data_IF_178647233379
#
_entry.id   IF_178647233379
#
_cell.length_a   1.000
_cell.length_b   1.000
_cell.length_c   1.000
_cell.angle_alpha   90.00
_cell.angle_beta   90.00
_cell.angle_gamma   90.00
#
_symmetry.space_group_name_H-M   'P 1'
#
loop_
_entity.id
_entity.type
_entity.pdbx_description
1 polymer ?
#
# COMPACT_ATOMS: atom_id res chain seq x y z
N UNK A 1 3.70 1.54 0.23
CA UNK A 1 3.25 0.15 0.48
C UNK A 1 3.29 -0.67 -0.87
N UNK A 2 4.44 -0.96 -1.35
CA UNK A 2 3.90 -1.95 -2.64
C UNK A 2 2.86 -2.92 -2.07
N UNK A 3 1.97 -3.08 -2.22
CA UNK A 3 0.93 -4.23 -2.40
C UNK A 3 1.31 -5.69 -2.71
N UNK A 4 1.63 -6.52 -2.10
CA UNK A 4 2.50 -7.63 -2.00
C UNK A 4 2.04 -8.92 -2.83
N UNK A 5 0.71 -8.21 -3.39
CA UNK A 5 -0.15 -9.11 -4.18
C UNK A 5 0.58 -9.38 -5.77
N UNK A 6 1.90 -9.43 -5.70
CA UNK A 6 2.78 -9.85 -7.48
C UNK A 6 3.91 -10.02 -6.75
N UNK A 7 3.76 -10.98 -6.34
CA UNK A 7 4.97 -11.92 -5.67
C UNK A 7 4.56 -13.50 -6.31
N UNK A 8 4.65 -13.55 -7.97
CA UNK A 8 4.60 -14.81 -8.07
C UNK A 8 6.00 -15.28 -8.30
N UNK A 9 6.00 -16.39 -6.86
CA UNK A 9 7.25 -17.05 -6.79
C UNK A 9 7.52 -18.16 -8.83
N UNK A 10 8.43 -16.87 -8.99
CA UNK A 10 9.02 -17.45 -10.12
C UNK A 10 10.46 -18.52 -9.28
N UNK A 11 10.31 -19.86 -10.07
CA UNK A 11 11.72 -21.19 -9.75
C UNK A 11 12.91 -20.24 -10.26
N UNK A 12 13.95 -20.34 -9.28
CA UNK A 12 14.85 -19.73 -9.80
C UNK A 12 15.62 -21.53 -10.77
N UNK A 13 15.49 -21.61 -11.87
CA UNK A 13 16.70 -22.02 -12.91
C UNK A 13 15.96 -22.25 -14.78
N UNK A 14 16.91 -20.85 -14.73
CA UNK A 14 16.76 -20.88 -16.41
C UNK A 14 17.57 -19.73 -16.68
N UNK A 15 19.26 -20.78 -17.24
CA UNK A 15 19.83 -19.76 -17.28
C UNK A 15 19.99 -20.02 -19.20
N UNK A 16 19.72 -18.80 -19.69
CA UNK A 16 20.28 -18.05 -21.11
C UNK A 16 21.05 -17.60 -21.18
N UNK A 17 22.00 -17.28 -21.82
CA UNK A 17 23.09 -16.21 -22.16
C UNK A 17 22.57 -15.26 -23.40
N UNK A 18 22.95 -13.87 -23.33
CA UNK A 18 22.64 -12.66 -24.34
C UNK A 18 23.66 -13.31 -25.49
N UNK A 19 22.89 -12.92 -26.67
CA UNK A 19 23.27 -12.36 -27.59
C UNK A 19 24.43 -11.56 -28.18
N UNK A 20 25.12 -11.80 -29.08
CA UNK A 20 25.76 -10.63 -30.15
C UNK A 20 25.06 -10.93 -31.40
N UNK A 21 25.19 -9.89 -32.08
CA UNK A 21 25.41 -9.23 -32.96
C UNK A 21 25.95 -9.83 -34.61
N UNK A 22 24.83 -9.89 -35.69
CA UNK A 22 25.43 -9.45 -37.21
C UNK A 22 26.29 -9.79 -37.79
N UNK A 23 26.57 -10.63 -38.54
CA UNK A 23 26.50 -10.22 -40.11
C UNK A 23 26.61 -11.33 -40.93
N UNK A 24 26.37 -11.12 -42.06
CA UNK A 24 26.30 -11.66 -43.91
C UNK A 24 25.53 -12.95 -44.15
N UNK A 25 25.43 -12.82 -45.36
CA UNK A 25 25.02 -13.11 -46.92
C UNK A 25 26.04 -14.34 -46.93
N UNK A 26 25.23 -15.26 -47.87
CA UNK A 26 25.92 -16.08 -48.75
C UNK A 26 24.86 -17.23 -49.58
N UNK A 27 24.05 -16.96 -50.72
CA UNK A 27 23.55 -18.37 -51.75
C UNK A 27 24.36 -19.78 -51.98
N UNK A 28 24.06 -20.32 -52.60
CA UNK A 28 22.79 -21.74 -52.53
C UNK A 28 23.65 -22.95 -53.68
N UNK A 29 22.76 -23.77 -53.06
CA UNK A 29 22.77 -24.83 -53.76
C UNK A 29 23.29 -26.18 -53.53
N UNK A 30 23.58 -27.24 -54.11
CA UNK A 30 21.87 -27.99 -54.77
C UNK A 30 21.49 -29.46 -54.10
N UNK A 31 20.07 -29.55 -54.60
CA UNK A 31 19.36 -30.78 -54.73
C UNK A 31 20.30 -32.37 -54.63
N UNK A 32 19.59 -32.84 -53.80
CA UNK A 32 19.85 -34.63 -54.39
C UNK A 32 18.68 -35.31 -54.19
N UNK A 33 18.01 -35.44 -54.45
CA UNK A 33 16.76 -36.64 -54.83
C UNK A 33 17.46 -38.11 -54.67
N UNK A 34 17.09 -38.68 -52.97
CA UNK A 34 17.17 -39.99 -52.94
C UNK A 34 15.66 -40.47 -52.51
N UNK A 35 15.23 -41.49 -52.97
CA UNK A 35 14.07 -42.50 -53.61
C UNK A 35 13.72 -42.91 -52.02
N UNK A 36 12.67 -43.04 -51.34
CA UNK A 36 11.75 -43.81 -50.83
C UNK A 36 11.91 -45.10 -50.78
N UNK A 37 11.98 -46.00 -50.26
CA UNK A 37 11.98 -47.36 -49.90
C UNK A 37 10.37 -47.41 -49.06
N UNK A 38 9.62 -47.65 -49.55
CA UNK A 38 8.72 -48.19 -48.42
C UNK A 38 8.76 -49.39 -47.73
N UNK A 39 8.89 -49.12 -46.31
CA UNK A 39 9.05 -50.46 -45.83
C UNK A 39 7.88 -50.53 -44.86
N UNK A 40 6.57 -51.39 -45.12
CA UNK A 40 6.05 -51.77 -44.10
C UNK A 40 5.95 -51.78 -42.30
N UNK A 41 5.54 -50.68 -41.78
CA UNK A 41 5.57 -50.96 -40.68
C UNK A 41 4.02 -51.50 -39.73
N UNK A 42 4.77 -52.25 -39.22
CA UNK A 42 3.57 -53.30 -38.54
C UNK A 42 2.33 -52.25 -38.00
N UNK A 43 1.12 -52.90 -38.27
CA UNK A 43 -0.30 -52.58 -37.38
C UNK A 43 -0.11 -52.47 -36.02
N UNK A 44 0.85 -53.43 -35.35
CA UNK A 44 0.93 -53.82 -33.98
C UNK A 44 1.06 -52.29 -33.21
N UNK A 45 2.36 -51.78 -33.54
CA UNK A 45 3.14 -50.89 -32.92
C UNK A 45 1.89 -49.50 -33.43
N UNK A 46 1.27 -49.12 -33.92
CA UNK A 46 0.54 -48.56 -33.94
C UNK A 46 -0.51 -48.19 -33.26
N UNK A 47 -1.42 -49.40 -32.69
CA UNK A 47 -2.28 -49.37 -31.92
C UNK A 47 -1.69 -49.71 -30.07
N UNK A 48 -0.43 -50.34 -30.13
CA UNK A 48 0.05 -49.78 -28.87
C UNK A 48 0.44 -48.61 -28.16
N UNK A 49 0.65 -47.48 -29.03
CA UNK A 49 1.13 -46.23 -29.26
C UNK A 49 -0.28 -45.76 -28.66
N UNK A 50 -1.02 -46.13 -28.83
CA UNK A 50 -2.28 -45.03 -29.10
C UNK A 50 -3.35 -45.68 -27.82
N UNK A 51 -3.06 -46.86 -27.23
CA UNK A 51 -4.02 -47.80 -25.77
C UNK A 51 -2.70 -46.93 -25.03
N UNK A 52 -1.69 -46.66 -25.01
CA UNK A 52 -0.84 -46.15 -23.83
C UNK A 52 -1.23 -43.88 -23.78
N UNK A 53 -1.29 -43.68 -25.06
CA UNK A 53 -1.91 -42.34 -25.36
C UNK A 53 -3.49 -42.80 -24.63
N UNK A 54 -4.32 -43.52 -24.49
CA UNK A 54 -5.48 -43.22 -24.27
C UNK A 54 -5.28 -43.47 -22.56
N UNK A 55 -4.38 -44.56 -22.18
CA UNK A 55 -4.43 -45.06 -20.80
C UNK A 55 -3.95 -43.47 -19.92
N UNK A 56 -2.83 -42.96 -20.39
CA UNK A 56 -2.09 -41.79 -20.08
C UNK A 56 -3.44 -40.36 -19.93
N UNK A 57 -4.07 -40.22 -21.13
CA UNK A 57 -5.30 -39.37 -21.42
C UNK A 57 -6.10 -39.29 -20.25
N UNK A 58 -6.14 -40.48 -20.05
CA UNK A 58 -7.65 -40.78 -19.13
C UNK A 58 -6.85 -40.75 -17.22
N UNK A 59 -5.88 -41.25 -17.15
CA UNK A 59 -4.96 -41.07 -16.07
C UNK A 59 -4.88 -39.51 -15.84
N UNK A 60 -4.42 -38.48 -16.65
CA UNK A 60 -4.23 -36.87 -16.47
C UNK A 60 -6.38 -36.77 -16.45
N UNK A 61 -7.10 -37.30 -17.50
CA UNK A 61 -8.88 -36.60 -16.65
C UNK A 61 -9.08 -37.31 -15.38
N UNK A 62 -8.43 -38.27 -14.74
CA UNK A 62 -8.98 -38.61 -13.52
C UNK A 62 -7.90 -37.89 -13.08
N UNK A 63 -6.58 -37.05 -12.74
CA UNK A 63 -5.84 -36.83 -12.19
C UNK A 63 -6.57 -34.87 -11.67
N UNK A 64 -7.30 -34.50 -13.33
CA UNK A 64 -7.80 -33.25 -12.96
C UNK A 64 -9.06 -33.05 -12.37
N UNK A 65 -10.12 -34.36 -12.80
CA UNK A 65 -11.12 -34.79 -12.00
C UNK A 65 -11.41 -34.69 -10.78
N UNK A 66 -9.98 -35.29 -9.76
CA UNK A 66 -10.23 -35.88 -8.87
C UNK A 66 -9.72 -34.17 -8.15
N UNK A 67 -8.51 -33.38 -8.16
CA UNK A 67 -8.11 -32.38 -8.34
C UNK A 67 -9.48 -30.85 -8.03
N UNK A 68 -10.37 -31.57 -9.23
CA UNK A 68 -11.79 -30.48 -8.51
C UNK A 68 -12.30 -31.04 -7.19
N UNK A 69 -12.58 -32.39 -7.45
CA UNK A 69 -13.93 -32.81 -6.69
C UNK A 69 -13.29 -32.78 -5.46
N UNK A 70 -12.30 -32.94 -5.12
CA UNK A 70 -11.39 -33.43 -3.62
C UNK A 70 -12.14 -32.10 -3.01
N UNK A 71 -11.43 -31.17 -3.21
CA UNK A 71 -11.55 -30.22 -3.01
C UNK A 71 -13.27 -29.37 -2.46
N UNK A 72 -14.27 -29.68 -3.53
CA UNK A 72 -15.37 -29.15 -3.87
C UNK A 72 -16.19 -30.43 -2.81
N UNK A 73 -15.87 -31.70 -2.63
CA UNK A 73 -16.49 -32.97 -1.73
C UNK A 73 -15.65 -32.87 -0.27
N UNK A 74 -14.88 -32.38 -0.05
CA UNK A 74 -13.68 -32.25 1.13
C UNK A 74 -12.95 -30.90 1.18
N UNK A 75 -14.00 -30.23 1.46
CA UNK A 75 -13.04 -28.51 1.84
C UNK A 75 -12.70 -29.19 2.65
N UNK A 76 -11.29 -28.57 2.63
CA UNK A 76 -9.52 -28.46 3.58
C UNK A 76 -9.79 -27.42 4.54
N UNK A 77 -11.02 -26.88 4.25
CA UNK A 77 -11.57 -25.83 5.23
C UNK A 77 -12.27 -26.43 6.68
N UNK A 78 -12.28 -27.63 6.89
CA UNK A 78 -11.86 -28.06 8.35
C UNK A 78 -10.70 -27.59 8.60
N UNK A 79 -10.07 -26.22 8.58
CA UNK A 79 -8.91 -25.81 9.90
C UNK A 79 -9.66 -25.72 10.96
N UNK A 80 -9.50 -27.35 11.38
CA UNK A 80 -9.84 -27.06 13.00
C UNK A 80 -9.51 -25.39 13.75
N UNK A 81 -11.26 -24.97 13.93
CA UNK A 81 -11.33 -24.01 14.59
C UNK A 81 -11.07 -24.87 16.02
N UNK A 82 -9.80 -24.58 16.44
CA UNK A 82 -9.36 -24.07 17.52
C UNK A 82 -10.12 -23.08 17.96
N UNK A 83 -11.49 -24.38 19.19
CA UNK A 83 -11.91 -22.95 19.65
C UNK A 83 -10.95 -21.78 20.72
N UNK A 84 -11.14 -20.83 20.08
CA UNK A 84 -11.05 -19.80 21.25
C UNK A 84 -11.43 -19.44 22.27
N UNK A 85 -12.31 -20.57 22.78
CA UNK A 85 -12.42 -20.49 23.75
C UNK A 85 -11.67 -21.30 24.73
N UNK A 86 -11.29 -20.61 25.59
CA UNK A 86 -10.20 -20.37 26.62
C UNK A 86 -8.43 -19.93 26.61
N UNK A 87 -8.86 -18.67 26.71
CA UNK A 87 -7.66 -17.73 27.12
C UNK A 87 -8.46 -16.68 27.45
N UNK A 88 -8.76 -16.56 28.78
CA UNK A 88 -9.51 -15.75 29.54
C UNK A 88 -9.18 -13.94 29.11
N UNK A 89 -10.16 -13.27 29.26
CA UNK A 89 -10.04 -11.68 28.65
C UNK A 89 -8.41 -11.23 28.88
N UNK A 90 -8.11 -11.17 27.44
CA UNK A 90 -6.51 -10.50 27.36
C UNK A 90 -6.75 -8.97 28.06
N UNK A 91 -5.74 -8.91 29.09
CA UNK A 91 -5.57 -7.37 30.21
C UNK A 91 -4.95 -6.12 29.22
N UNK A 92 -4.27 -6.94 28.11
CA UNK A 92 -3.48 -5.76 27.11
C UNK A 92 -4.65 -4.81 26.41
N UNK A 93 -6.16 -5.68 26.06
CA UNK A 93 -6.63 -4.83 24.93
C UNK A 93 -7.71 -3.90 26.09
N UNK A 94 -8.33 -4.18 27.53
CA UNK A 94 -8.60 -3.17 28.25
C UNK A 94 -7.58 -2.27 28.60
N UNK A 95 -6.50 -2.77 28.93
CA UNK A 95 -5.31 -1.67 28.90
C UNK A 95 -5.43 -0.70 28.22
N UNK A 96 -5.15 -0.88 26.76
CA UNK A 96 -5.13 0.26 25.28
C UNK A 96 -6.27 0.98 25.03
N UNK A 97 -7.47 0.04 25.35
CA UNK A 97 -8.91 1.04 25.50
C UNK A 97 -8.95 1.80 26.76
N UNK A 98 -8.31 1.49 28.04
CA UNK A 98 -8.47 2.59 29.23
C UNK A 98 -7.79 3.42 28.51
N UNK A 99 -6.26 3.36 28.12
CA UNK A 99 -5.14 4.01 27.34
C UNK A 99 -5.91 5.27 26.60
N UNK A 100 -6.85 4.59 25.54
CA UNK A 100 -6.93 5.77 24.61
C UNK A 100 -7.91 6.46 24.79
N UNK A 101 -8.97 5.80 25.92
CA UNK A 101 -10.22 6.80 26.49
C UNK A 101 -9.70 7.89 27.15
N UNK A 102 -8.52 7.39 28.34
CA UNK A 102 -7.90 8.63 28.69
C UNK A 102 -6.90 10.00 28.08
N UNK A 103 -6.21 9.59 27.06
CA UNK A 103 -6.37 10.32 26.40
C UNK A 103 -7.36 11.13 25.30
N UNK A 104 -8.32 10.42 25.17
CA UNK A 104 -9.16 11.42 24.44
C UNK A 104 -10.30 12.20 25.19
N UNK A 105 -9.98 11.80 26.63
CA UNK A 105 -11.13 12.38 27.87
C UNK A 105 -10.17 13.88 28.54
N UNK A 106 -8.84 13.63 28.01
CA UNK A 106 -8.37 14.62 28.46
C UNK A 106 -7.88 15.70 27.69
N UNK A 107 -7.48 16.84 28.39
CA UNK A 107 -7.48 18.27 27.73
C UNK A 107 -6.49 17.80 26.23
N UNK A 108 -7.01 18.67 25.26
CA UNK A 108 -6.11 18.43 24.09
C UNK A 108 -4.91 19.71 24.27
N UNK A 109 -3.39 19.63 24.24
CA UNK A 109 -2.41 20.53 24.08
C UNK A 109 -2.04 21.12 22.62
N UNK A 110 -2.26 22.41 22.54
CA UNK A 110 -2.26 22.74 21.20
C UNK A 110 -0.23 22.69 21.09
N UNK A 111 0.33 22.07 19.98
CA UNK A 111 1.07 21.92 19.00
C UNK A 111 2.16 21.49 20.21
N UNK A 112 1.61 19.88 21.00
CA UNK A 112 2.78 19.58 21.90
C UNK A 112 3.63 19.35 21.54
N UNK A 113 4.16 18.73 20.11
CA UNK A 113 5.31 18.37 19.65
C UNK A 113 6.41 19.45 19.72
N UNK A 114 6.16 20.97 19.10
CA UNK A 114 7.01 21.67 18.98
C UNK A 114 7.60 22.63 20.37
N UNK A 115 6.16 22.66 21.67
CA UNK A 115 6.82 22.84 22.34
C UNK A 115 7.23 21.71 23.51
N UNK A 116 7.32 20.80 23.78
CA UNK A 116 8.65 19.77 24.25
C UNK A 116 9.64 18.98 23.66
N UNK A 117 9.43 19.14 22.19
CA UNK A 117 10.65 18.19 21.37
C UNK A 117 11.16 19.16 20.81
N UNK A 118 12.06 19.89 21.07
CA UNK A 118 13.12 20.42 20.11
C UNK A 118 14.64 19.66 20.00
N UNK A 119 14.73 19.61 18.59
CA UNK A 119 14.58 20.04 17.39
C UNK A 119 15.06 18.58 16.69
N UNK A 120 15.04 17.50 17.30
CA UNK A 120 15.50 16.12 16.09
C UNK A 120 13.56 15.98 15.38
N UNK A 121 12.53 15.87 15.53
CA UNK A 121 11.42 15.47 15.38
C UNK A 121 10.69 16.67 14.61
N UNK A 122 10.56 17.96 15.69
CA UNK A 122 9.76 18.93 15.63
C UNK A 122 10.33 20.03 14.85
N UNK A 123 11.11 20.13 14.17
CA UNK A 123 12.12 21.02 13.36
C UNK A 123 10.88 22.16 12.70
N UNK A 124 10.92 23.26 13.08
CA UNK A 124 10.57 24.40 12.14
C UNK A 124 10.53 24.12 11.10
N UNK A 125 11.73 23.66 10.37
CA UNK A 125 11.93 23.02 8.81
C UNK A 125 10.75 22.13 8.43
N UNK A 126 10.60 21.26 9.24
CA UNK A 126 9.76 20.10 9.26
C UNK A 126 8.32 20.64 8.86
N UNK A 127 8.04 21.17 9.86
CA UNK A 127 6.67 21.90 10.18
C UNK A 127 5.80 22.75 9.26
N UNK A 128 7.10 23.86 8.76
CA UNK A 128 6.53 25.01 7.90
C UNK A 128 6.42 24.70 6.25
N UNK A 129 6.22 23.00 6.02
CA UNK A 129 6.21 22.65 4.97
C UNK A 129 4.69 22.78 4.73
N UNK A 130 3.99 23.17 3.77
CA UNK A 130 2.19 22.67 3.09
C UNK A 130 2.76 21.70 2.99
N UNK A 131 1.32 21.16 3.67
CA UNK A 131 0.97 19.77 3.58
C UNK A 131 0.72 18.82 1.76
N UNK A 132 -0.34 20.03 1.52
CA UNK A 132 -0.79 20.07 0.23
C UNK A 132 0.28 20.54 -1.11
N UNK A 133 0.29 20.13 -2.28
CA UNK A 133 0.46 21.09 -3.18
C UNK A 133 -0.17 22.64 -3.40
N UNK A 134 0.36 23.09 -3.42
CA UNK A 134 -1.00 24.90 -4.30
C UNK A 134 -0.08 25.58 -4.95
N UNK A 135 -1.04 26.46 -5.96
CA UNK A 135 -0.86 26.51 -6.93
C UNK A 135 -0.26 27.77 -7.05
N UNK A 136 0.12 28.63 -5.75
CA UNK A 136 1.02 29.91 -5.49
C UNK A 136 2.12 29.35 -4.54
N UNK A 137 2.58 28.81 -4.86
CA UNK A 137 3.49 28.11 -4.41
C UNK A 137 4.89 27.45 -4.74
N UNK A 138 6.10 27.49 -4.42
CA UNK A 138 7.08 26.68 -5.60
C UNK A 138 6.53 25.37 -4.82
N UNK A 139 7.22 24.47 -5.82
CA UNK A 139 7.40 22.62 -5.57
C UNK A 139 8.66 22.01 -5.83
N UNK A 140 9.51 21.23 -5.09
CA UNK A 140 10.76 21.05 -5.29
C UNK A 140 10.98 20.37 -6.72
N UNK A 141 11.21 20.98 -7.58
CA UNK A 141 11.55 20.57 -9.00
C UNK A 141 12.82 19.42 -9.09
N UNK A 142 13.93 19.66 -8.03
CA UNK A 142 15.45 18.99 -8.62
C UNK A 142 15.45 17.41 -8.45
N UNK A 143 14.00 16.75 -7.80
CA UNK A 143 14.05 15.15 -8.15
C UNK A 143 12.74 15.01 -8.38
N UNK A 144 12.97 14.09 -8.72
CA UNK A 144 11.75 12.59 -9.80
C UNK A 144 10.33 12.54 -8.68
N UNK A 145 9.44 11.86 -9.17
CA UNK A 145 8.74 11.63 -8.15
C UNK A 145 9.11 10.19 -7.61
N UNK A 146 8.93 10.09 -6.29
CA UNK A 146 7.98 10.65 -5.44
C UNK A 146 8.62 11.34 -4.55
N UNK A 147 9.64 11.61 -4.71
CA UNK A 147 10.81 12.85 -4.04
C UNK A 147 10.43 14.22 -3.94
N UNK A 148 10.07 14.46 -5.31
CA UNK A 148 10.07 15.57 -6.10
C UNK A 148 8.86 15.44 -7.04
N UNK A 149 8.56 16.40 -8.25
CA UNK A 149 7.96 16.53 -9.34
C UNK A 149 8.53 17.08 -10.52
N UNK A 150 10.00 16.87 -10.64
CA UNK A 150 10.97 17.05 -12.11
C UNK A 150 10.37 15.67 -13.35
N UNK A 151 10.41 16.47 -13.97
CA UNK A 151 9.72 15.96 -15.65
C UNK A 151 8.05 15.67 -15.36
N UNK A 152 7.30 16.21 -14.69
CA UNK A 152 5.75 15.90 -14.24
C UNK A 152 4.99 17.48 -14.18
N UNK A 153 5.65 18.44 -14.66
CA UNK A 153 5.64 19.59 -14.79
C UNK A 153 3.95 20.08 -15.54
N UNK A 154 4.09 19.92 -16.65
CA UNK A 154 2.44 19.63 -17.51
C UNK A 154 2.04 19.15 -16.73
N UNK A 155 1.56 17.93 -16.46
CA UNK A 155 0.87 17.17 -15.95
C UNK A 155 0.59 17.63 -14.74
N UNK A 156 1.23 18.27 -13.65
CA UNK A 156 0.82 18.89 -12.64
C UNK A 156 0.07 20.30 -12.89
N UNK A 157 0.49 20.77 -13.55
CA UNK A 157 -0.28 22.27 -14.41
C UNK A 157 -1.84 22.00 -14.45
N UNK A 158 -2.14 20.25 -15.37
CA UNK A 158 -3.47 20.14 -15.71
C UNK A 158 -4.15 19.64 -14.74
N UNK A 159 -3.17 18.42 -13.54
CA UNK A 159 -4.03 18.48 -12.33
C UNK A 159 -4.32 19.32 -11.44
N UNK A 160 -3.38 20.53 -11.23
CA UNK A 160 -4.01 21.76 -10.42
C UNK A 160 -5.13 22.75 -11.23
N UNK A 161 -4.95 22.56 -12.22
CA UNK A 161 -6.28 23.37 -13.04
C UNK A 161 -7.67 22.88 -12.95
N UNK A 162 -7.53 21.17 -12.77
CA UNK A 162 -9.01 20.77 -12.44
C UNK A 162 -9.18 20.40 -11.02
N UNK A 163 -8.66 20.90 -9.78
CA UNK A 163 -8.73 21.10 -8.76
C UNK A 163 -8.88 22.63 -8.04
N UNK A 164 -10.40 22.71 -8.00
CA UNK A 164 -11.18 23.97 -7.36
C UNK A 164 -10.35 24.89 -5.96
N UNK A 165 -9.69 23.79 -5.17
CA UNK A 165 -9.35 24.03 -3.73
C UNK A 165 -8.15 23.13 -3.65
N UNK A 166 -7.00 23.81 -3.33
CA UNK A 166 -5.46 23.36 -3.11
C UNK A 166 -5.42 23.10 -1.35
N UNK A 167 -5.60 23.51 -0.36
CA UNK A 167 -5.04 23.75 1.07
C UNK A 167 -6.31 23.14 1.81
N UNK A 168 -6.63 22.62 2.89
CA UNK A 168 -7.60 21.94 4.19
C UNK A 168 -9.06 22.99 3.50
N UNK A 169 -9.84 21.83 3.61
CA UNK A 169 -11.42 22.16 3.43
C UNK A 169 -11.40 22.81 4.75
N UNK A 170 -12.37 24.18 4.24
CA UNK A 170 -12.79 25.15 5.40
C UNK A 170 -12.98 24.15 6.77
N UNK A 171 -13.59 22.96 6.67
CA UNK A 171 -14.38 22.39 7.62
C UNK A 171 -13.30 21.68 8.73
N UNK A 172 -11.91 22.11 8.07
CA UNK A 172 -10.76 21.26 8.84
C UNK A 172 -9.70 22.43 9.43
N UNK A 173 -10.36 23.70 8.85
CA UNK A 173 -9.54 24.80 9.14
C UNK A 173 -9.80 25.47 10.32
N UNK A 174 -10.56 24.97 11.82
CA UNK A 174 -10.93 26.06 12.48
C UNK A 174 -9.61 26.41 12.91
N UNK A 175 -9.47 27.70 13.09
CA UNK A 175 -8.17 28.59 13.95
C UNK A 175 -8.30 28.32 15.40
N UNK A 176 -7.74 27.95 16.18
CA UNK A 176 -7.83 28.09 17.96
C UNK A 176 -8.39 26.91 18.25
N UNK A 177 -8.74 25.66 17.32
CA UNK A 177 -9.00 24.38 17.92
C UNK A 177 -7.96 23.64 18.23
N UNK A 178 -7.82 23.04 19.34
CA UNK A 178 -6.42 22.18 19.15
C UNK A 178 -6.70 20.52 18.39
N UNK A 179 -6.35 20.13 17.48
CA UNK A 179 -6.83 19.03 16.60
C UNK A 179 -5.88 17.94 17.04
N UNK A 180 -6.83 17.01 17.63
CA UNK A 180 -5.84 15.43 17.19
C UNK A 180 -6.44 14.61 16.62
N UNK A 181 -5.42 14.04 15.91
CA UNK A 181 -5.43 13.30 14.64
C UNK A 181 -5.23 11.70 14.95
N UNK A 182 -5.49 10.94 14.55
CA UNK A 182 -4.92 9.45 14.60
C UNK A 182 -4.86 8.67 13.05
N UNK A 183 -3.42 8.44 12.62
CA UNK A 183 -3.35 7.55 11.46
C UNK A 183 -3.41 6.17 11.52
N UNK A 184 -4.31 5.72 11.17
CA UNK A 184 -4.40 4.32 10.96
C UNK A 184 -3.71 3.77 9.55
N UNK A 185 -2.67 2.30 10.41
CA UNK A 185 -1.93 1.87 9.41
C UNK A 185 -2.84 0.28 9.68
N UNK A 186 -2.20 -0.59 8.72
CA UNK A 186 -2.79 -1.23 8.19
C UNK A 186 -2.48 -3.13 8.66
N UNK A 187 -1.79 -2.46 10.32
CA UNK A 187 -0.86 -3.47 10.58
C UNK A 187 -1.57 -4.70 11.01
N UNK A 188 -1.23 -5.99 11.21
CA UNK A 188 -2.43 -7.04 11.79
C UNK A 188 -2.59 -7.04 13.19
N UNK A 189 -1.75 -5.57 13.95
CA UNK A 189 -1.91 -5.51 15.02
C UNK A 189 -3.17 -4.68 15.37
N UNK A 190 -4.21 -4.38 14.40
CA UNK A 190 -5.23 -3.54 15.22
C UNK A 190 -6.19 -5.15 14.57
N UNK A 191 -5.76 -5.77 14.11
CA UNK A 191 -7.40 -6.90 13.99
C UNK A 191 -7.48 -7.17 15.81
N UNK A 192 -8.70 -6.95 15.82
CA UNK A 192 -9.06 -7.60 17.41
C UNK A 192 -9.23 -6.76 18.60
N UNK A 193 -8.39 -5.49 17.92
CA UNK A 193 -8.26 -4.72 19.04
C UNK A 193 -9.41 -3.97 19.69
N UNK A 194 -10.74 -3.70 19.18
CA UNK A 194 -11.90 -2.87 19.39
C UNK A 194 -11.60 -1.51 19.31
N UNK A 195 -10.55 -0.75 18.66
CA UNK A 195 -9.97 0.48 18.53
C UNK A 195 -10.93 1.60 18.08
N UNK A 196 -12.54 0.93 17.18
CA UNK A 196 -12.53 1.40 16.45
C UNK A 196 -13.67 2.52 16.49
N UNK A 197 -14.22 2.56 17.53
CA UNK A 197 -15.10 3.37 18.45
C UNK A 197 -14.04 4.41 18.74
N UNK A 198 -13.43 4.54 19.70
CA UNK A 198 -11.94 5.47 19.86
C UNK A 198 -11.64 6.31 18.89
N UNK A 199 -10.92 5.24 17.30
CA UNK A 199 -10.85 6.08 16.25
C UNK A 199 -11.66 6.81 15.86
N UNK A 200 -13.14 6.76 15.77
CA UNK A 200 -14.10 7.96 15.04
C UNK A 200 -14.08 8.87 15.99
N UNK A 201 -13.21 8.93 17.38
CA UNK A 201 -13.51 10.29 18.23
C UNK A 201 -13.03 11.53 17.47
N UNK A 202 -11.41 10.74 16.82
CA UNK A 202 -10.12 11.48 16.32
C UNK A 202 -10.89 13.01 15.45
N UNK A 203 -10.55 14.28 15.72
CA UNK A 203 -10.74 15.22 14.59
C UNK A 203 -10.43 14.61 13.12
N UNK A 204 -9.38 14.08 12.97
CA UNK A 204 -8.79 13.85 11.57
C UNK A 204 -8.24 12.70 11.68
N UNK A 205 -8.93 11.71 10.80
CA UNK A 205 -8.61 10.24 10.73
C UNK A 205 -8.31 10.07 9.30
N UNK A 206 -6.51 9.47 9.97
CA UNK A 206 -5.78 9.61 8.16
C UNK A 206 -5.70 7.81 7.95
N UNK A 207 -6.43 7.34 6.81
CA UNK A 207 -6.17 5.95 6.53
C UNK A 207 -5.34 5.86 5.12
N UNK A 208 -4.79 4.84 4.39
CA UNK A 208 -3.93 4.79 3.75
C UNK A 208 -4.19 3.27 3.04
N UNK A 209 -4.20 4.29 1.65
CA UNK A 209 -4.67 2.63 -0.04
C UNK A 209 -6.07 2.48 0.03
N UNK A 210 -5.77 1.38 -0.35
CA UNK A 210 -7.08 0.28 -0.61
C UNK A 210 -7.61 -0.78 0.91
N UNK A 211 -6.81 0.10 2.15
CA UNK A 211 -7.22 -0.89 3.29
C UNK A 211 -8.91 -0.34 3.72
N UNK A 212 -9.34 -1.90 4.18
CA UNK A 212 -10.42 -1.36 4.06
C UNK A 212 -11.25 -1.18 5.34
N UNK A 213 -12.74 -0.37 5.01
CA UNK A 213 -13.27 -0.20 6.43
C UNK A 213 -14.29 -0.81 6.74
N UNK A 214 -15.24 -0.71 5.74
CA UNK A 214 -16.48 -1.57 5.82
C UNK A 214 -16.27 -3.31 5.71
N UNK A 215 -16.58 -3.81 7.44
CA UNK A 215 -16.84 -4.94 7.60
C UNK A 215 -15.12 -5.00 8.80
N UNK A 216 -14.65 -3.82 9.14
CA UNK A 216 -13.62 -3.71 9.73
C UNK A 216 -13.96 -2.72 11.18
N UNK A 217 -15.15 -2.46 11.11
CA UNK A 217 -15.67 -0.77 11.72
C UNK A 217 -15.09 -1.38 13.25
N UNK A 218 -15.73 -2.34 13.75
CA UNK A 218 -14.93 -2.68 15.42
C UNK A 218 -13.44 -2.18 15.70
N UNK A 219 -12.59 -2.54 14.60
CA UNK A 219 -11.36 -2.41 15.05
C UNK A 219 -10.82 -1.20 14.57
N UNK A 220 -10.90 -0.92 13.13
CA UNK A 220 -10.74 0.19 12.65
C UNK A 220 -11.24 1.66 12.60
N UNK A 221 -12.71 1.50 12.78
CA UNK A 221 -13.65 2.26 13.35
C UNK A 221 -14.01 2.82 11.88
N UNK A 222 -15.14 3.84 11.43
CA UNK A 222 -15.85 3.94 10.25
C UNK A 222 -15.96 5.37 9.84
N UNK A 223 -15.32 6.24 10.26
CA UNK A 223 -15.28 7.40 9.48
C UNK A 223 -13.66 7.43 8.84
N UNK A 224 -13.59 7.91 7.69
CA UNK A 224 -12.29 8.42 6.96
C UNK A 224 -11.77 10.33 6.51
N UNK A 225 -11.43 11.00 7.53
CA UNK A 225 -10.82 12.45 6.97
C UNK A 225 -10.28 13.02 5.96
N UNK A 226 -9.05 11.97 5.66
CA UNK A 226 -7.73 11.65 4.73
C UNK A 226 -7.74 10.38 4.36
N UNK A 227 -8.02 9.82 3.33
CA UNK A 227 -7.39 8.86 2.60
C UNK A 227 -5.99 9.18 1.77
N UNK A 228 -4.80 8.92 2.52
CA UNK A 228 -3.43 8.74 1.15
C UNK A 228 -3.33 7.59 0.53
N UNK A 229 -3.66 8.21 -1.10
CA UNK A 229 -3.23 6.92 -1.98
C UNK A 229 -2.27 7.21 -3.07
N UNK A 230 -1.82 6.22 -3.76
CA UNK A 230 -1.74 6.42 -5.22
C UNK A 230 -2.58 5.49 -5.92
N UNK A 231 -2.26 5.86 -7.63
CA UNK A 231 -3.67 5.17 -8.81
C UNK A 231 -3.86 3.55 -8.24
N UNK A 232 -3.24 2.90 -8.13
CA UNK A 232 -2.98 1.33 -8.15
C UNK A 232 -3.36 0.54 -6.43
N UNK A 233 -3.28 1.86 -5.89
CA UNK A 233 -3.84 1.97 -4.07
C UNK A 233 -4.90 2.20 -3.72
N UNK A 234 -5.87 3.09 -4.97
CA UNK A 234 -7.33 3.33 -4.55
C UNK A 234 -7.80 2.25 -4.28
N UNK A 235 -8.98 2.89 -3.44
CA UNK A 235 -9.92 1.27 -3.01
C UNK A 235 -10.83 1.46 -4.26
N UNK A 236 -11.19 0.09 -4.89
CA UNK A 236 -12.51 -0.45 -5.78
C UNK A 236 -13.71 -0.31 -5.16
N UNK A 237 -13.80 -0.40 -4.29
CA UNK A 237 -15.30 -0.54 -4.07
C UNK A 237 -15.62 1.27 -3.64
N UNK A 238 -16.86 1.81 -3.95
CA UNK A 238 -17.38 3.16 -3.82
C UNK A 238 -17.91 3.15 -2.13
N UNK A 239 -18.15 1.53 -1.35
CA UNK A 239 -18.35 2.14 -0.09
C UNK A 239 -17.30 2.67 0.53
N UNK A 240 -16.53 2.25 0.01
CA UNK A 240 -14.60 3.27 0.86
C UNK A 240 -14.91 4.57 0.92
N UNK A 241 -15.21 5.47 0.07
CA UNK A 241 -15.69 6.31 -0.63
C UNK A 241 -16.81 7.41 0.78
N UNK A 242 -17.92 6.39 1.04
CA UNK A 242 -19.20 6.65 1.64
C UNK A 242 -18.57 7.87 3.03
N UNK A 243 -18.03 7.33 3.82
CA UNK A 243 -17.85 8.15 5.20
C UNK A 243 -15.88 9.01 4.56
N UNK A 244 -15.41 8.75 3.75
CA UNK A 244 -14.21 9.47 3.17
C UNK A 244 -14.75 10.98 3.07
N UNK A 245 -14.25 11.85 3.82
CA UNK A 245 -13.97 13.32 3.14
C UNK A 245 -13.20 13.78 2.36
N UNK A 246 -12.00 13.23 2.23
CA UNK A 246 -11.29 13.89 1.58
C UNK A 246 -9.90 12.64 1.18
N UNK A 247 -9.67 12.68 -0.39
CA UNK A 247 -8.45 11.76 -1.10
C UNK A 247 -7.20 12.85 -1.14
N UNK A 248 -6.03 12.32 -0.71
CA UNK A 248 -4.61 12.85 -0.94
C UNK A 248 -3.98 11.79 -1.80
N UNK A 249 -3.79 12.27 -3.35
CA UNK A 249 -2.80 11.76 -4.12
C UNK A 249 -1.34 11.73 -3.63
N UNK A 250 -0.27 10.74 -3.73
CA UNK A 250 0.80 10.53 -3.64
C UNK A 250 1.30 10.47 -5.07
N UNK A 251 2.11 11.02 -5.56
CA UNK A 251 2.46 10.72 -7.07
C UNK A 251 4.00 10.41 -6.98
N UNK A 252 4.03 8.96 -7.84
CA UNK A 252 5.41 8.30 -7.92
C UNK A 252 5.77 8.26 -9.40
N UNK A 253 4.52 9.24 -10.36
CA UNK A 253 5.19 9.11 -11.84
C UNK A 253 4.03 9.96 -12.12
N UNK A 254 4.82 10.77 -13.48
CA UNK A 254 3.79 11.99 -14.41
C UNK A 254 2.36 11.47 -14.25
N UNK A 255 2.21 9.95 -14.88
CA UNK A 255 0.67 9.30 -15.12
C UNK A 255 -0.05 9.15 -13.95
N UNK A 256 0.20 9.45 -13.04
CA UNK A 256 -0.93 9.38 -11.37
C UNK A 256 -1.45 10.97 -11.19
N UNK A 257 -0.58 11.73 -12.51
CA UNK A 257 -1.66 13.00 -12.33
C UNK A 257 -2.42 13.02 -13.35
N UNK A 258 -2.21 12.71 -14.15
CA UNK A 258 -3.03 12.14 -15.39
C UNK A 258 -4.62 11.28 -14.79
N UNK A 259 -4.31 10.36 -13.81
CA UNK A 259 -5.60 9.83 -13.25
C UNK A 259 -5.62 10.50 -12.70
N UNK A 260 -5.63 11.28 -11.47
CA UNK A 260 -6.24 12.40 -10.84
C UNK A 260 -7.13 13.28 -11.49
N UNK A 261 -6.44 13.86 -12.69
CA UNK A 261 -7.20 14.89 -13.64
C UNK A 261 -8.15 14.15 -14.20
N UNK A 262 -8.00 12.49 -14.52
CA UNK A 262 -9.19 11.73 -15.35
C UNK A 262 -10.75 11.81 -14.38
N UNK A 263 -9.87 10.94 -13.19
CA UNK A 263 -10.91 10.90 -11.81
C UNK A 263 -12.16 12.06 -11.73
N UNK A 264 -10.95 13.10 -11.63
CA UNK A 264 -11.99 14.53 -11.22
C UNK A 264 -13.00 15.34 -12.15
N UNK A 265 -12.51 15.25 -13.87
CA UNK A 265 -13.00 15.34 -14.84
C UNK A 265 -13.76 14.34 -15.61
N UNK A 266 -14.22 12.97 -14.77
CA UNK A 266 -14.91 12.34 -15.12
C UNK A 266 -14.45 11.61 -16.92
N UNK A 267 -13.26 11.84 -17.30
CA UNK A 267 -12.72 11.52 -18.45
C UNK A 267 -12.01 10.39 -18.17
N UNK A 268 -12.21 9.09 -19.21
CA UNK A 268 -11.31 8.08 -18.73
C UNK A 268 -10.10 8.71 -19.41
N UNK A 269 -8.95 7.72 -18.79
CA UNK A 269 -7.88 7.70 -19.14
C UNK A 269 -7.94 6.77 -20.55
N UNK A 270 -7.28 7.14 -21.83
CA UNK A 270 -6.92 6.33 -22.49
C UNK A 270 -6.61 4.00 -22.21
N UNK A 271 -7.13 3.68 -22.85
CA UNK A 271 -6.46 2.15 -22.88
C UNK A 271 -4.94 1.92 -22.68
N UNK A 272 -4.38 2.67 -23.49
CA UNK A 272 -2.62 2.67 -23.69
C UNK A 272 -1.81 3.38 -22.45
N UNK A 273 -2.60 4.61 -22.24
CA UNK A 273 -2.01 4.90 -20.91
C UNK A 273 -2.51 3.59 -18.96
N UNK A 274 -3.50 3.20 -19.15
CA UNK A 274 -3.80 2.22 -18.45
C UNK A 274 -2.74 0.94 -18.65
N UNK A 275 -2.47 0.85 -19.27
CA UNK A 275 -1.43 -0.48 -19.66
C UNK A 275 0.24 -0.10 -18.33
N UNK A 276 0.76 1.02 -18.50
CA UNK A 276 1.58 1.96 -17.60
C UNK A 276 1.30 1.43 -16.09
N UNK A 277 0.51 1.73 -15.61
CA UNK A 277 -0.11 0.99 -14.15
C UNK A 277 0.36 -0.47 -14.02
N UNK A 278 0.90 -1.02 -13.02
CA UNK A 278 1.06 -2.30 -12.25
C UNK A 278 0.43 -3.38 -12.13
N UNK A 279 -0.87 -2.24 -11.89
CA UNK A 279 -1.86 -2.62 -11.23
C UNK A 279 -3.34 -1.77 -11.92
N UNK A 280 -4.60 -2.88 -12.14
CA UNK A 280 -5.95 -2.16 -12.57
C UNK A 280 -6.23 -0.96 -11.39
N UNK A 281 -6.35 0.19 -11.96
CA UNK A 281 -6.89 1.21 -11.50
C UNK A 281 -8.07 1.64 -11.93
N UNK A 282 -8.85 2.39 -10.32
CA UNK A 282 -10.29 3.06 -10.94
C UNK A 282 -10.10 4.12 -11.27
N UNK A 283 -11.28 4.33 -12.22
CA UNK A 283 -11.68 5.28 -13.34
C UNK A 283 -12.61 6.38 -12.64
N UNK A 284 -13.22 6.05 -11.43
CA UNK A 284 -14.06 7.09 -10.81
C UNK A 284 -13.87 6.63 -9.66
N UNK A 285 -13.66 7.57 -8.33
CA UNK A 285 -13.87 7.93 -7.10
C UNK A 285 -15.47 8.98 -7.19
N UNK A 286 -16.32 8.69 -6.41
CA UNK A 286 -17.31 8.83 -6.02
C UNK A 286 -17.67 10.20 -4.68
N UNK A 287 -16.03 11.24 -5.29
CA UNK A 287 -16.00 12.11 -4.33
C UNK A 287 -16.26 13.88 -5.68
N UNK A 288 -16.42 14.61 -4.95
CA UNK A 288 -16.50 16.08 -5.36
C UNK A 288 -15.39 16.32 -5.78
N UNK A 289 -14.69 17.40 -7.04
CA UNK A 289 -13.52 17.83 -7.23
C UNK A 289 -12.88 18.53 -6.63
N UNK A 290 -13.21 19.25 -5.08
CA UNK A 290 -12.55 19.63 -3.65
C UNK A 290 -12.54 19.07 -2.92
N UNK A 291 -12.47 17.20 -2.85
CA UNK A 291 -12.00 16.84 -1.99
C UNK A 291 -10.97 16.01 -2.64
N UNK A 292 -10.22 16.68 -3.73
CA UNK A 292 -9.10 15.54 -3.83
C UNK A 292 -7.77 16.99 -3.53
N UNK A 293 -6.46 16.30 -3.29
CA UNK A 293 -5.46 16.92 -3.28
C UNK A 293 -3.92 16.49 -3.90
N UNK A 294 -3.27 16.81 -3.58
CA UNK A 294 -1.60 16.20 -4.50
C UNK A 294 -1.39 16.54 -2.78
N UNK A 295 -0.51 15.11 -2.52
CA UNK A 295 -0.20 15.54 -1.22
C UNK A 295 1.63 16.09 -1.67
N UNK A 296 2.09 16.94 -1.12
CA UNK A 296 3.61 18.44 -1.38
C UNK A 296 4.76 16.89 -1.04
N UNK A 297 5.51 16.39 -2.19
CA UNK A 297 6.52 15.62 -2.60
C UNK A 297 7.49 15.82 -1.52
N UNK A 298 7.89 17.34 -0.45
CA UNK A 298 8.66 17.41 0.15
C UNK A 298 8.48 16.71 1.42
N UNK A 299 7.17 16.37 1.68
CA UNK A 299 6.81 15.61 2.87
C UNK A 299 7.33 14.16 2.53
N UNK A 300 7.65 13.51 1.56
CA UNK A 300 8.02 12.01 1.51
C UNK A 300 9.67 12.57 1.49
N UNK A 301 9.98 13.56 0.91
CA UNK A 301 11.46 13.90 0.83
C UNK A 301 12.25 14.25 2.44
N UNK A 302 11.72 14.90 3.19
CA UNK A 302 12.24 14.86 3.81
C UNK A 302 11.66 14.13 4.98
N UNK A 303 10.73 12.97 4.91
CA UNK A 303 10.74 12.10 5.83
C UNK A 303 11.86 11.07 5.36
N UNK A 304 11.58 10.72 4.23
CA UNK A 304 13.41 9.96 3.89
C UNK A 304 14.46 10.72 4.57
N UNK A 305 14.68 11.68 4.13
CA UNK A 305 15.82 12.59 4.86
C UNK A 305 16.20 11.87 6.32
N UNK A 306 14.76 11.79 7.39
CA UNK A 306 15.35 11.84 8.62
C UNK A 306 15.35 10.26 8.58
N UNK A 307 14.53 9.48 7.90
CA UNK A 307 15.25 7.83 8.48
C UNK A 307 16.37 7.61 7.49
N UNK A 308 17.23 8.31 7.13
CA UNK A 308 18.10 8.21 6.85
C UNK A 308 19.46 7.78 8.23
N UNK A 309 19.31 8.72 9.21
CA UNK A 309 19.54 8.35 10.58
C UNK A 309 19.48 7.43 11.34
N UNK A 310 18.55 6.91 10.70
CA UNK A 310 18.15 5.24 11.62
C UNK A 310 18.55 4.08 10.34
N UNK A 311 18.69 4.19 9.10
CA UNK A 311 19.25 3.56 8.08
C UNK A 311 20.70 3.09 8.41
N UNK A 312 20.76 1.62 7.88
CA UNK A 312 22.59 0.67 7.84
C UNK A 312 22.68 1.29 6.47
N UNK A 313 22.29 1.72 5.51
CA UNK A 313 22.53 1.83 4.34
C UNK A 313 22.32 3.51 4.03
N UNK A 314 23.35 4.35 3.23
CA UNK A 314 23.20 5.64 2.70
C UNK A 314 22.47 5.47 1.34
N UNK A 315 21.75 6.27 1.41
CA UNK A 315 21.01 6.16 0.07
C UNK A 315 19.67 7.42 -0.22
N UNK A 316 19.13 7.99 -1.06
CA UNK A 316 17.95 8.44 -1.15
C UNK A 316 16.47 7.07 -0.84
N UNK A 317 16.06 7.66 0.32
CA UNK A 317 15.29 6.69 0.76
C UNK A 317 13.90 6.78 0.34
N UNK A 318 12.98 6.47 -0.04
CA UNK A 318 11.75 6.33 0.09
C UNK A 318 10.69 5.45 0.80
N UNK A 319 10.44 6.15 1.84
CA UNK A 319 9.53 5.78 3.27
C UNK A 319 8.41 5.58 2.48
N UNK A 320 8.06 4.23 3.69
CA UNK A 320 6.30 4.11 3.27
C UNK A 320 5.42 5.00 3.30
N UNK A 321 4.20 4.93 2.62
CA UNK A 321 3.16 5.84 2.99
C UNK A 321 2.82 6.11 4.55
N UNK A 322 2.91 4.59 5.02
CA UNK A 322 2.64 5.03 6.89
C UNK A 322 3.69 5.84 7.25
N UNK A 323 5.19 5.97 7.04
CA UNK A 323 5.77 6.80 7.62
C UNK A 323 5.91 8.78 7.37
N UNK A 324 5.16 8.69 5.87
CA UNK A 324 4.48 9.85 5.36
C UNK A 324 3.42 10.72 5.62
N UNK A 325 2.74 9.82 6.29
CA UNK A 325 1.26 10.21 6.49
C UNK A 325 1.53 10.51 8.29
N UNK A 326 2.37 9.43 8.82
CA UNK A 326 2.83 10.29 10.58
C UNK A 326 3.29 11.66 10.09
N UNK A 327 4.28 11.97 9.61
CA UNK A 327 4.94 12.91 9.24
C UNK A 327 3.92 14.56 9.15
N UNK A 328 3.01 14.36 7.81
CA UNK A 328 2.07 14.82 6.87
C UNK A 328 1.05 15.20 9.17
N UNK A 329 0.58 14.31 9.40
CA UNK A 329 -0.13 14.28 10.58
C UNK A 329 0.48 15.43 11.59
N UNK A 330 2.28 15.22 11.83
CA UNK A 330 2.60 16.29 12.95
C UNK A 330 2.54 17.52 12.13
N UNK A 331 2.31 17.80 11.06
CA UNK A 331 2.15 19.17 10.38
C UNK A 331 0.61 19.75 10.34
N UNK A 332 -0.02 18.61 10.55
CA UNK A 332 -1.98 19.34 10.26
C UNK A 332 -2.50 19.04 11.53
N UNK A 333 -1.86 18.79 12.79
CA UNK A 333 -2.23 18.54 13.68
C UNK A 333 -1.08 18.51 15.26
N UNK A 334 -2.21 18.74 15.97
CA UNK A 334 -1.59 19.20 17.48
C UNK A 334 -1.25 17.98 18.16
N UNK A 335 -2.18 17.01 18.18
CA UNK A 335 -1.80 15.73 18.74
C UNK A 335 -2.04 14.71 18.25
N UNK A 336 -0.65 14.02 17.78
CA UNK A 336 -0.96 12.61 16.78
C UNK A 336 -1.04 11.14 17.75
N UNK A 337 -2.01 10.11 17.10
CA UNK A 337 -2.06 8.98 17.51
C UNK A 337 -2.02 7.92 16.23
N UNK A 338 -1.15 7.01 16.84
CA UNK A 338 -1.02 5.37 15.72
C UNK A 338 -2.13 4.54 16.06
N UNK A 339 -2.47 4.11 14.76
CA UNK A 339 -3.37 2.46 15.11
C UNK A 339 -2.62 1.73 14.28
N UNK A 340 -2.23 0.68 14.47
CA UNK A 340 -1.96 -0.47 13.51
C UNK A 340 -0.81 -0.18 12.78
N UNK A 341 0.18 0.05 13.62
CA UNK A 341 1.60 0.80 13.03
C UNK A 341 2.55 -0.87 13.99
N UNK A 342 3.74 -1.10 13.53
CA UNK A 342 4.53 -1.88 14.50
C UNK A 342 4.44 -3.19 13.88
N UNK A 343 4.76 -3.34 13.11
CA UNK A 343 5.90 -5.14 12.03
C UNK A 343 6.56 -5.26 12.68
N UNK A 344 5.95 -6.55 13.33
CA UNK A 344 7.03 -7.64 14.02
C UNK A 344 7.65 -8.78 13.34
N UNK A 345 8.61 -7.94 12.81
CA UNK A 345 9.38 -9.69 12.16
C UNK A 345 9.61 -10.90 13.26
N UNK A 346 9.82 -10.55 14.52
CA UNK A 346 10.00 -11.97 15.11
C UNK A 346 8.87 -13.07 15.21
N UNK A 347 7.99 -12.03 14.77
CA UNK A 347 6.71 -13.05 14.99
C UNK A 347 6.22 -13.45 13.86
N UNK A 348 6.71 -13.93 12.78
CA UNK A 348 6.97 -13.74 11.27
C UNK A 348 5.51 -15.08 11.04
N UNK A 349 4.39 -15.67 11.73
CA UNK A 349 3.36 -16.26 11.34
C UNK A 349 1.86 -15.42 11.79
N UNK A 350 2.39 -14.01 12.61
CA UNK A 350 1.54 -13.18 12.49
C UNK A 350 0.83 -12.62 11.46
N UNK A 351 -0.52 -11.54 11.45
CA UNK A 351 -1.23 -11.42 9.97
C UNK A 351 -0.13 -10.30 9.90
N UNK A 352 0.08 -10.28 8.61
CA UNK A 352 0.69 -8.70 8.28
C UNK A 352 -0.64 -7.82 8.13
N UNK A 353 -1.43 -7.66 7.57
CA UNK A 353 -2.63 -6.52 7.59
C UNK A 353 -3.41 -6.82 8.60
N UNK A 354 -4.28 -6.05 8.93
CA UNK A 354 -5.83 -6.46 9.67
C UNK A 354 -6.83 -6.78 9.23
N UNK A 355 -6.64 -6.96 7.70
CA UNK A 355 -8.08 -7.58 6.88
C UNK A 355 -7.57 -8.58 5.61
N UNK A 356 -6.86 -9.02 6.15
CA UNK A 356 -5.98 -10.20 5.35
C UNK A 356 -5.48 -11.14 5.94
N UNK A 357 -5.43 -12.62 5.27
CA UNK A 357 -4.72 -13.45 6.24
C UNK A 357 -3.25 -13.91 5.65
N UNK A 358 -2.48 -12.67 4.82
CA UNK A 358 -1.15 -13.02 4.64
C UNK A 358 -0.56 -12.54 5.59
N UNK A 359 0.62 -13.65 5.59
CA UNK A 359 1.69 -13.39 7.29
C UNK A 359 2.71 -12.06 6.81
N UNK A 360 3.32 -11.84 8.29
CA UNK A 360 4.26 -11.19 8.25
C UNK A 360 5.77 -11.37 7.71
N UNK A 361 6.01 -13.02 7.39
CA UNK A 361 6.98 -13.84 6.51
C UNK A 361 7.04 -13.05 5.08
N UNK A 362 5.59 -12.62 4.48
CA UNK A 362 6.03 -12.03 3.43
C UNK A 362 6.82 -10.46 2.78
N UNK A 363 6.86 -9.94 4.23
CA UNK A 363 7.55 -8.61 4.37
C UNK A 363 9.34 -9.17 4.07
N UNK A 364 9.50 -10.08 4.56
CA UNK A 364 11.29 -10.49 3.68
C UNK A 364 11.19 -10.04 2.78
N UNK A 365 10.60 -10.10 1.75
CA UNK A 365 10.15 -10.01 -0.15
C UNK A 365 10.72 -8.90 -0.52
N UNK A 366 10.02 -7.64 0.57
CA UNK A 366 10.30 -6.34 0.37
C UNK A 366 11.25 -5.65 0.27
N UNK A 367 11.89 -4.69 -0.31
CA UNK A 367 12.88 -4.78 -0.49
C UNK A 367 13.31 -3.05 -0.99
N UNK A 368 12.18 -2.26 -0.91
CA UNK A 368 12.35 -0.86 -1.48
C UNK A 368 12.10 0.09 -0.38
N UNK A 369 11.55 -0.42 0.84
CA UNK A 369 11.60 0.30 1.93
C UNK A 369 12.35 -0.24 3.18
N UNK A 370 12.76 0.65 3.91
CA UNK A 370 13.82 0.12 4.90
C UNK A 370 12.61 0.20 6.14
N UNK A 371 12.09 -0.74 6.62
CA UNK A 371 10.99 -1.27 7.88
C UNK A 371 11.33 -0.78 8.57
N UNK A 372 13.04 -1.10 9.01
CA UNK A 372 13.28 -1.58 9.94
C UNK A 372 13.48 -0.09 10.80
N UNK A 373 14.59 0.85 9.82
CA UNK A 373 14.51 2.48 10.06
C UNK A 373 12.80 2.77 10.30
N UNK A 374 12.55 2.95 10.02
CA UNK A 374 10.85 3.18 9.87
C UNK A 374 10.63 2.98 11.54
N UNK A 375 10.51 1.49 11.65
CA UNK A 375 10.27 0.87 13.34
C UNK A 375 10.78 2.20 14.01
N UNK A 376 12.53 2.05 13.90
CA UNK A 376 13.16 2.37 15.39
C UNK A 376 12.66 4.26 15.17
N UNK A 377 12.32 5.10 13.63
CA UNK A 377 12.12 6.20 14.30
C UNK A 377 10.58 6.45 14.42
N UNK A 378 9.73 5.63 14.33
CA UNK A 378 8.20 5.48 14.56
C UNK A 378 8.69 5.23 16.37
N UNK A 379 9.46 4.52 16.82
CA UNK A 379 9.18 4.07 18.37
C UNK A 379 10.08 5.03 19.01
N UNK A 380 11.04 6.01 18.29
CA UNK A 380 11.91 7.22 18.97
C UNK A 380 10.57 8.18 18.86
N UNK A 381 9.57 8.42 18.13
CA UNK A 381 8.64 9.52 18.28
C UNK A 381 7.28 9.30 19.25
N UNK A 382 7.41 8.08 19.85
CA UNK A 382 6.77 7.38 20.99
C UNK A 382 7.17 8.04 21.78
N UNK A 383 8.51 7.28 22.72
CA UNK A 383 9.08 7.08 23.24
C UNK A 383 9.47 8.72 23.70
N UNK A 384 9.48 9.72 22.74
CA UNK A 384 10.01 11.05 23.20
C UNK A 384 8.17 11.49 23.58
N UNK A 385 7.23 10.94 23.11
CA UNK A 385 5.96 11.15 23.62
C UNK A 385 5.24 12.64 22.47
N UNK A 386 5.79 12.53 21.53
CA UNK A 386 5.88 12.90 19.78
C UNK A 386 4.36 12.61 19.31
N UNK A 387 4.15 11.41 19.64
CA UNK A 387 2.72 10.34 18.98
C UNK A 387 2.40 9.32 20.34
N UNK A 388 1.42 9.18 20.04
CA UNK A 388 0.93 8.07 20.62
C UNK A 388 0.74 6.87 19.99
N UNK A 389 0.83 5.52 20.38
CA UNK A 389 1.22 4.01 20.15
C UNK A 389 -0.70 3.51 20.66
N UNK A 390 -1.72 3.75 20.12
CA UNK A 390 -2.88 2.80 20.40
C UNK A 390 -2.76 1.37 20.26
N UNK A 391 -2.28 0.84 19.86
CA UNK A 391 -1.64 -0.23 19.46
C UNK A 391 -0.73 -1.21 20.30
N UNK A 392 -0.47 -0.38 20.83
CA UNK A 392 1.47 -0.98 21.48
C UNK A 392 1.95 -1.89 21.26
N UNK A 393 2.63 -1.62 20.22
CA UNK A 393 3.10 -2.60 19.03
C UNK A 393 4.40 -2.12 18.66
N UNK A 394 4.52 -0.64 19.38
CA UNK A 394 6.03 0.33 18.55
C UNK A 394 6.93 0.09 19.55
#
# INVERSE_FOLDING_TARGET
MVTLNHLSVEDPDDGSPLLPEAAEAATPTPVFHRQQRVTKTDSREFFLSRSENLAFSLVLLIGCYSAILIPAYFPLDKVVTLSDEKIGPVPKDLVLLNQSASLLSGPCQPRWCLNHFKPLFCSASLLDIPVFVQQDRPVHWDLSPPLGLQGSEEHLALALASLPQSGLPPSLREEGSCRRCVVVGNGGVLHGSHLGSHIDQYDIIIRLNNAPVPGFERDAGFRTTIRLIYPEGAPHSAKEYKKTTMVALVVFKSLDLDWLTSVITKKPLSFWSKLWFWREVVDDIPLKPENFRILNPEIIHKTGQVLQKYALKQGNMVPTLGASAVVMALQLCDQVSLAGFGYDMQHPEARLHYYETIRMSAMKAQVVHDISAEKLFLRDLVAAGAVTDLTGAL
#
